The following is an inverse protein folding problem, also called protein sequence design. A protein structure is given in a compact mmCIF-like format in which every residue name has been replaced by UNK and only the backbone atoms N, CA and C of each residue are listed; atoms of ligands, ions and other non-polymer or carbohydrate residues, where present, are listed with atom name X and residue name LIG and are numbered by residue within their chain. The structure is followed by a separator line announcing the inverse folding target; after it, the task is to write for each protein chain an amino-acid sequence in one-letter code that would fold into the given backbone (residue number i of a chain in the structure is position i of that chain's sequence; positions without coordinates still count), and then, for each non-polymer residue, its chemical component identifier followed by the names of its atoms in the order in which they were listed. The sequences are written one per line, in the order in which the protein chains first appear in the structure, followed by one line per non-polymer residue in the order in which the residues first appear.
data_IF_279996499150
#
_entry.id   IF_279996499150
#
_cell.length_a   1.000
_cell.length_b   1.000
_cell.length_c   1.000
_cell.angle_alpha   90.00
_cell.angle_beta   90.00
_cell.angle_gamma   90.00
#
_symmetry.space_group_name_H-M   'P 1'
#
loop_
_entity.id
_entity.type
_entity.pdbx_description
1 polymer ?
#
# COMPACT_ATOMS: atom_id res chain seq x y z
N UNK A 1 -29.66 7.03 39.00
CA UNK A 1 -29.14 6.36 38.80
C UNK A 1 -27.61 6.33 38.07
N UNK A 2 -26.86 6.63 38.68
CA UNK A 2 -25.51 6.78 38.24
C UNK A 2 -24.53 5.56 37.17
N UNK A 3 -24.99 5.71 35.83
CA UNK A 3 -24.03 4.30 35.06
C UNK A 3 -22.97 4.62 35.22
N UNK A 4 -22.24 3.30 36.06
CA UNK A 4 -20.97 2.96 35.97
C UNK A 4 -20.89 2.62 34.78
N UNK A 5 -19.59 3.82 34.53
CA UNK A 5 -18.86 3.44 33.02
C UNK A 5 -17.56 2.63 33.56
N UNK A 6 -17.96 1.62 33.38
CA UNK A 6 -17.36 0.27 33.43
C UNK A 6 -16.13 0.54 31.98
N UNK A 7 -14.74 0.64 32.56
CA UNK A 7 -13.90 1.00 31.45
C UNK A 7 -13.96 -0.21 30.81
N UNK A 8 -13.72 -0.06 29.32
CA UNK A 8 -14.07 -1.06 28.51
C UNK A 8 -12.32 -1.87 28.58
N UNK A 9 -12.59 -2.91 28.65
CA UNK A 9 -11.71 -3.64 28.63
C UNK A 9 -10.49 -3.32 27.59
N UNK A 10 -9.52 -3.07 27.70
CA UNK A 10 -7.92 -3.21 26.53
C UNK A 10 -7.96 -4.61 26.17
N UNK A 11 -8.41 -4.71 24.53
CA UNK A 11 -8.20 -6.10 23.95
C UNK A 11 -6.57 -5.94 24.45
N UNK A 12 -6.40 -7.18 24.60
CA UNK A 12 -4.61 -7.81 24.54
C UNK A 12 -4.34 -7.40 23.56
N UNK A 13 -2.70 -6.78 23.03
CA UNK A 13 -2.21 -6.61 22.02
C UNK A 13 -1.84 -7.88 20.47
N UNK A 14 -2.82 -7.58 19.84
CA UNK A 14 -2.38 -8.37 18.31
C UNK A 14 -1.50 -9.55 18.22
N UNK A 15 -0.75 -10.74 18.18
CA UNK A 15 0.14 -11.25 18.08
C UNK A 15 0.10 -11.66 16.78
N UNK A 16 1.39 -11.35 16.31
CA UNK A 16 1.54 -11.33 14.25
C UNK A 16 2.37 -12.67 14.46
N UNK A 17 2.36 -13.34 13.49
CA UNK A 17 2.86 -14.23 12.53
C UNK A 17 4.52 -14.55 12.25
N UNK A 18 4.92 -15.37 13.30
CA UNK A 18 6.70 -15.77 13.02
C UNK A 18 7.32 -16.41 12.09
N UNK A 19 6.43 -16.76 11.14
CA UNK A 19 6.58 -17.82 10.32
C UNK A 19 7.50 -16.94 9.06
N UNK A 20 8.61 -18.27 8.38
CA UNK A 20 9.09 -17.46 7.59
C UNK A 20 8.48 -16.35 6.15
N UNK A 21 7.45 -17.02 5.61
CA UNK A 21 7.00 -16.43 4.76
C UNK A 21 5.98 -15.33 5.23
N UNK A 22 5.71 -14.73 5.62
CA UNK A 22 5.10 -13.95 6.79
C UNK A 22 5.96 -13.01 7.04
N UNK A 23 7.42 -13.32 7.83
CA UNK A 23 8.73 -12.14 7.83
C UNK A 23 9.34 -11.64 6.46
N UNK A 24 9.64 -12.61 5.59
CA UNK A 24 9.72 -12.14 4.04
C UNK A 24 8.89 -11.11 3.13
N UNK A 25 7.55 -11.55 3.87
CA UNK A 25 6.29 -10.60 3.17
C UNK A 25 6.75 -9.11 4.10
N UNK A 26 6.32 -8.94 5.02
CA UNK A 26 6.81 -8.17 6.18
C UNK A 26 7.73 -7.12 5.08
N UNK A 27 9.20 -7.99 5.28
CA UNK A 27 10.15 -7.24 5.07
C UNK A 27 10.31 -6.31 3.43
N UNK A 28 9.59 -7.27 2.80
CA UNK A 28 9.66 -6.75 1.24
C UNK A 28 8.44 -5.32 1.65
N UNK A 29 7.14 -5.54 1.77
CA UNK A 29 6.04 -4.79 2.19
C UNK A 29 6.93 -3.03 2.22
N UNK A 30 7.56 -3.58 3.63
CA UNK A 30 8.63 -2.57 4.08
C UNK A 30 9.27 -1.40 3.52
N UNK A 31 10.02 -2.32 2.53
CA UNK A 31 11.38 -2.13 1.47
C UNK A 31 10.45 -1.07 0.67
N UNK A 32 9.47 -1.60 0.20
CA UNK A 32 8.61 -0.86 -1.32
C UNK A 32 8.01 0.29 -0.36
N UNK A 33 6.86 -0.27 0.71
CA UNK A 33 5.91 0.90 1.03
C UNK A 33 6.31 1.58 1.95
N UNK A 34 7.15 1.85 2.13
CA UNK A 34 8.17 1.94 3.96
C UNK A 34 7.68 1.60 5.13
N UNK A 35 8.33 2.06 6.29
CA UNK A 35 8.60 0.82 7.34
C UNK A 35 7.37 1.25 8.06
N UNK A 36 7.44 3.17 8.20
CA UNK A 36 5.98 3.78 8.84
C UNK A 36 4.84 3.42 7.93
N UNK A 37 4.67 2.98 7.39
CA UNK A 37 3.08 2.76 6.69
C UNK A 37 2.48 1.71 7.10
N UNK A 38 3.64 0.22 6.93
CA UNK A 38 3.37 -0.98 7.15
C UNK A 38 2.94 -0.83 9.04
N UNK A 39 4.35 -0.32 10.38
CA UNK A 39 3.47 0.03 11.17
C UNK A 39 2.47 0.54 11.47
N UNK A 40 2.03 1.22 10.65
CA UNK A 40 0.70 1.88 11.06
C UNK A 40 -0.71 1.22 10.76
N UNK A 41 -0.08 0.62 9.62
CA UNK A 41 -1.14 -0.38 8.53
C UNK A 41 -1.70 -1.82 10.12
N UNK A 42 -0.38 -2.47 10.31
CA UNK A 42 0.00 -3.41 11.35
C UNK A 42 -0.97 -2.72 12.78
N UNK A 43 -0.44 -1.66 13.29
CA UNK A 43 -0.86 -0.87 14.29
C UNK A 43 -2.16 -0.85 14.41
N UNK A 44 -2.98 -0.85 13.65
CA UNK A 44 -4.33 -0.14 12.94
C UNK A 44 -4.93 -1.34 13.15
N UNK A 45 -4.63 -2.38 12.75
CA UNK A 45 -5.11 -3.84 13.25
C UNK A 45 -6.11 -4.32 13.91
N UNK A 46 -7.43 -4.75 13.85
CA UNK A 46 -8.52 -5.04 14.83
C UNK A 46 -8.39 -6.70 14.52
N UNK A 47 -8.77 -7.29 15.66
CA UNK A 47 -9.16 -8.77 15.38
C UNK A 47 -9.94 -8.92 13.92
N UNK A 48 -11.23 -8.17 13.74
CA UNK A 48 -11.80 -8.41 12.25
C UNK A 48 -10.37 -7.98 11.07
N UNK A 49 -9.83 -7.04 10.99
CA UNK A 49 -8.61 -7.22 9.70
C UNK A 49 -7.70 -7.35 9.98
N UNK A 50 -7.45 -7.72 10.71
CA UNK A 50 -5.87 -8.89 11.31
C UNK A 50 -5.72 -10.00 10.29
N UNK A 51 -6.54 -10.57 9.66
CA UNK A 51 -6.78 -12.15 8.63
C UNK A 51 -6.20 -11.17 7.53
N UNK A 52 -6.69 -9.98 6.90
CA UNK A 52 -6.59 -9.65 5.81
C UNK A 52 -5.41 -9.44 6.03
N UNK A 53 -4.85 -8.55 6.86
CA UNK A 53 -3.34 -7.86 6.71
C UNK A 53 -1.77 -9.36 6.67
N UNK A 54 -2.23 -10.08 7.40
CA UNK A 54 -1.68 -11.41 7.02
C UNK A 54 -1.76 -12.19 6.29
N UNK A 55 -2.63 -11.79 5.16
CA UNK A 55 -3.22 -12.83 4.20
C UNK A 55 -2.52 -11.72 3.04
N UNK A 56 -2.70 -10.56 2.73
CA UNK A 56 -2.23 -9.44 2.12
C UNK A 56 -0.41 -9.73 2.16
N UNK A 57 0.32 -9.68 3.65
CA UNK A 57 1.76 -9.87 3.54
C UNK A 57 1.66 -11.14 3.33
N UNK A 58 1.40 -12.21 3.87
CA UNK A 58 1.90 -13.57 3.32
C UNK A 58 1.87 -13.79 1.52
N UNK A 59 0.64 -13.27 0.97
CA UNK A 59 0.84 -14.18 -0.59
C UNK A 59 0.87 -13.09 -1.26
N UNK A 60 0.60 -11.43 -1.07
CA UNK A 60 1.33 -10.66 -1.96
C UNK A 60 2.37 -10.04 -1.65
N UNK A 61 2.71 -9.78 -0.87
CA UNK A 61 4.53 -9.60 -0.45
C UNK A 61 5.55 -10.76 0.07
N UNK A 62 4.87 -11.74 0.37
CA UNK A 62 5.88 -13.10 0.88
C UNK A 62 5.46 -13.83 -0.58
N UNK A 63 5.25 -13.75 -1.37
CA UNK A 63 4.70 -14.76 -2.74
C UNK A 63 4.98 -13.63 -3.85
N UNK A 64 3.93 -13.09 -3.89
CA UNK A 64 4.17 -12.23 -5.55
C UNK A 64 5.29 -11.56 -6.24
N UNK A 65 5.47 -10.32 -4.62
CA UNK A 65 5.99 -9.23 -4.89
C UNK A 65 7.65 -9.82 -5.03
N UNK A 66 8.26 -11.16 -4.37
CA UNK A 66 9.41 -12.14 -3.93
C UNK A 66 9.75 -12.37 -5.73
N UNK A 67 9.02 -12.74 -6.34
CA UNK A 67 9.48 -13.33 -7.52
C UNK A 67 10.20 -12.79 -8.62
N UNK A 68 11.22 -13.56 -9.04
CA UNK A 68 12.30 -13.20 -10.08
C UNK A 68 12.16 -12.39 -11.31
N UNK A 69 10.35 -12.93 -11.73
CA UNK A 69 10.22 -12.38 -13.29
C UNK A 69 10.51 -11.06 -13.74
N UNK A 70 9.88 -10.07 -12.45
CA UNK A 70 9.74 -8.88 -12.76
C UNK A 70 10.70 -7.95 -11.67
N UNK A 71 11.73 -7.48 -11.65
CA UNK A 71 11.59 -6.20 -10.67
C UNK A 71 10.90 -5.34 -9.92
N UNK A 72 11.69 -5.13 -8.86
CA UNK A 72 10.58 -4.36 -8.10
C UNK A 72 9.75 -2.59 -8.31
N UNK A 73 10.46 -1.79 -9.07
CA UNK A 73 9.96 -1.02 -9.70
C UNK A 73 9.07 -1.16 -11.02
N UNK A 74 9.19 -2.42 -11.73
CA UNK A 74 8.34 -2.66 -12.91
C UNK A 74 7.19 -2.91 -12.00
N UNK A 75 7.04 -3.82 -11.13
CA UNK A 75 5.78 -4.30 -9.87
C UNK A 75 5.41 -2.92 -9.66
N UNK A 76 6.20 -1.85 -9.17
CA UNK A 76 5.20 -0.60 -9.00
C UNK A 76 4.43 -0.16 -9.30
N UNK A 77 4.72 -0.03 -11.00
CA UNK A 77 3.91 1.02 -12.13
C UNK A 77 3.46 0.03 -12.14
N UNK A 78 3.08 -1.09 -12.71
CA UNK A 78 2.20 -1.82 -12.86
C UNK A 78 1.02 -1.66 -11.74
N UNK A 79 1.45 -1.69 -10.54
CA UNK A 79 0.24 -1.43 -9.71
C UNK A 79 -0.25 -0.14 -9.47
N UNK A 80 0.60 0.79 -9.78
CA UNK A 80 -0.02 2.26 -9.95
C UNK A 80 -0.76 2.37 -10.96
N UNK A 81 -0.68 1.80 -12.03
CA UNK A 81 -1.62 1.55 -13.66
C UNK A 81 -2.90 0.87 -13.10
N UNK A 82 -2.77 -0.11 -12.29
CA UNK A 82 -4.11 -0.99 -11.71
C UNK A 82 -4.71 -0.15 -10.88
N UNK A 83 -4.39 0.31 -9.97
CA UNK A 83 -4.96 1.15 -9.10
C UNK A 83 -5.51 2.67 -9.89
N UNK A 84 -4.89 3.03 -10.70
CA UNK A 84 -5.79 4.04 -11.22
C UNK A 84 -7.11 3.72 -12.09
N UNK A 85 -6.69 2.65 -12.68
CA UNK A 85 -7.86 2.18 -13.56
C UNK A 85 -8.96 1.58 -12.52
N UNK A 86 -8.75 1.40 -11.30
CA UNK A 86 -9.76 1.07 -10.28
C UNK A 86 -9.97 2.04 -9.18
N UNK A 87 -9.35 3.22 -9.84
CA UNK A 87 -9.86 4.23 -8.81
C UNK A 87 -9.64 4.64 -7.32
N UNK A 88 -8.57 3.38 -6.82
CA UNK A 88 -8.25 3.22 -5.27
C UNK A 88 -7.10 4.54 -5.04
N UNK A 89 -7.89 5.69 -4.76
CA UNK A 89 -6.49 6.73 -4.08
C UNK A 89 -5.59 6.86 -2.68
N UNK A 90 -6.44 5.88 -2.17
CA UNK A 90 -5.44 5.61 -0.71
C UNK A 90 -4.11 4.31 -1.26
N UNK A 91 -4.50 3.54 -1.62
CA UNK A 91 -3.43 2.36 -2.19
C UNK A 91 -2.84 3.00 -2.99
N UNK A 92 -3.31 3.67 -4.31
CA UNK A 92 -2.53 4.41 -5.00
C UNK A 92 -1.32 5.44 -4.33
N UNK A 93 -2.10 6.18 -3.37
CA UNK A 93 -0.40 6.94 -2.71
C UNK A 93 0.69 6.25 -2.25
N UNK A 94 0.34 5.01 -1.38
CA UNK A 94 0.94 4.00 -1.43
C UNK A 94 2.06 3.49 -2.08
N UNK A 95 1.40 3.46 -3.40
CA UNK A 95 2.10 2.98 -4.24
C UNK A 95 2.84 3.19 -5.34
N UNK A 96 2.37 4.71 -5.54
CA UNK A 96 3.31 6.09 -5.99
C UNK A 96 4.66 5.90 -4.82
N UNK A 97 4.31 6.06 -3.60
CA UNK A 97 5.72 6.03 -2.55
C UNK A 97 6.26 4.78 -2.98
N UNK A 98 5.87 3.71 -3.20
CA UNK A 98 6.62 2.84 -3.74
C UNK A 98 6.86 2.62 -5.04
N UNK A 99 7.10 3.25 -6.00
CA UNK A 99 7.12 3.40 -7.04
C UNK A 99 8.72 3.95 -6.36
N UNK A 100 8.46 5.29 -6.63
CA UNK A 100 9.80 6.33 -6.11
C UNK A 100 10.78 5.27 -5.13
N UNK A 101 10.22 5.07 -3.99
CA UNK A 101 11.36 4.04 -3.76
C UNK A 101 12.20 3.02 -4.13
N UNK A 102 11.52 1.97 -4.72
CA UNK A 102 11.89 1.23 -6.20
C UNK A 102 12.37 1.98 -7.36
N UNK A 103 12.95 3.49 -7.52
CA UNK A 103 13.61 3.84 -8.52
C UNK A 103 12.96 4.34 -9.56
N UNK A 104 11.72 4.84 -9.60
CA UNK A 104 10.70 5.34 -10.39
C UNK A 104 11.24 6.80 -10.25
N UNK A 105 10.75 7.38 -11.72
CA UNK A 105 11.39 8.88 -11.45
C UNK A 105 9.74 9.62 -11.51
N UNK A 106 9.40 11.13 -10.77
CA UNK A 106 8.33 11.52 -11.46
C UNK A 106 8.00 11.13 -12.81
N UNK A 107 8.45 11.82 -13.87
CA UNK A 107 8.56 11.77 -15.51
C UNK A 107 7.65 9.96 -15.50
N UNK A 108 8.28 8.75 -14.89
CA UNK A 108 7.97 7.45 -15.53
C UNK A 108 6.55 7.26 -14.60
N UNK A 109 6.31 8.09 -13.31
CA UNK A 109 4.97 7.86 -13.32
C UNK A 109 4.10 9.13 -13.99
N UNK A 110 4.45 10.13 -14.48
CA UNK A 110 3.49 10.73 -15.33
C UNK A 110 3.07 10.34 -16.75
N UNK A 111 4.36 9.38 -16.94
CA UNK A 111 4.10 8.96 -18.49
C UNK A 111 3.38 7.92 -18.16
N UNK A 112 3.65 6.96 -17.56
CA UNK A 112 2.55 5.57 -17.27
C UNK A 112 0.71 6.26 -16.79
N UNK A 113 0.90 7.41 -16.14
CA UNK A 113 -0.62 8.37 -15.90
C UNK A 113 -1.32 9.26 -17.71
N UNK A 114 -0.42 9.58 -17.92
CA UNK A 114 -0.85 9.82 -19.22
C UNK A 114 -1.41 8.18 -20.00
N UNK A 115 -0.76 7.43 -19.93
CA UNK A 115 -1.13 6.04 -21.02
C UNK A 115 -2.33 5.69 -20.39
N UNK A 116 -2.23 5.78 -19.02
CA UNK A 116 -3.94 5.37 -18.48
C UNK A 116 -5.00 6.49 -18.70
N UNK A 117 -4.73 7.88 -19.40
CA UNK A 117 -5.53 8.35 -19.63
C UNK A 117 -6.37 7.66 -20.87
N UNK A 118 -5.45 7.04 -21.97
CA UNK A 118 -6.57 6.27 -22.99
C UNK A 118 -6.89 5.07 -22.88
N UNK A 119 -6.46 4.54 -21.64
CA UNK A 119 -7.04 3.27 -21.69
C UNK A 119 -7.73 2.97 -20.60
N UNK A 120 -8.09 4.29 -19.47
CA UNK A 120 -9.00 3.93 -18.12
C UNK A 120 -9.89 5.16 -18.12
N UNK A 121 -9.77 5.90 -19.34
CA UNK A 121 -10.56 7.62 -19.32
C UNK A 121 -9.90 8.82 -18.36
N UNK A 122 -10.05 10.09 -18.45
CA UNK A 122 -9.79 11.29 -18.32
C UNK A 122 -10.31 11.08 -16.58
N UNK A 123 -11.17 10.95 -16.19
CA UNK A 123 -11.80 11.02 -14.79
C UNK A 123 -10.73 10.18 -14.29
N UNK A 124 -10.49 8.80 -14.32
CA UNK A 124 -9.11 8.04 -13.85
C UNK A 124 -8.26 8.34 -13.68
N UNK A 125 -8.00 9.05 -14.48
CA UNK A 125 -6.66 9.54 -14.60
C UNK A 125 -6.09 10.85 -13.92
N UNK A 126 -7.08 12.12 -13.85
CA UNK A 126 -7.52 13.06 -13.56
C UNK A 126 -7.25 12.71 -11.73
N UNK A 127 -7.58 11.90 -11.21
CA UNK A 127 -7.92 11.03 -9.93
C UNK A 127 -6.55 10.89 -9.19
N UNK A 128 -6.06 9.76 -9.88
CA UNK A 128 -4.89 9.61 -9.95
C UNK A 128 -3.51 10.31 -10.04
N UNK A 129 -3.38 11.63 -11.17
CA UNK A 129 -2.85 12.95 -10.46
C UNK A 129 -2.72 13.57 -9.65
N UNK A 130 -4.10 13.67 -9.24
CA UNK A 130 -4.18 14.32 -7.55
C UNK A 130 -3.35 13.60 -6.40
N UNK A 131 -3.95 12.31 -6.76
CA UNK A 131 -3.66 11.65 -5.63
C UNK A 131 -1.86 11.08 -5.80
N UNK A 132 -1.53 11.13 -7.14
CA UNK A 132 0.39 11.18 -7.36
C UNK A 132 1.21 12.71 -6.87
N UNK A 133 0.24 13.89 -6.73
CA UNK A 133 1.10 15.00 -6.56
C UNK A 133 0.81 15.12 -5.31
N UNK A 134 0.21 14.90 -4.30
CA UNK A 134 0.15 14.73 -2.97
C UNK A 134 1.48 14.15 -2.48
N UNK A 135 1.87 13.06 -3.19
CA UNK A 135 3.26 12.48 -2.66
C UNK A 135 4.65 12.76 -3.48
N UNK A 136 4.50 13.44 -5.10
CA UNK A 136 5.31 13.47 -5.63
C UNK A 136 5.45 15.23 -5.13
N UNK A 137 4.95 16.06 -4.98
CA UNK A 137 4.92 17.25 -4.54
C UNK A 137 4.07 18.04 -3.34
N UNK A 138 4.59 17.13 -2.13
CA UNK A 138 3.96 17.22 -1.02
C UNK A 138 4.21 19.25 -0.41
N UNK A 139 3.21 19.10 0.12
CA UNK A 139 2.88 20.73 0.40
C UNK A 139 3.60 21.10 1.85
N UNK A 140 4.55 21.74 1.57
CA UNK A 140 5.14 21.77 2.95
C UNK A 140 4.10 23.10 4.07
#
# INVERSE_FOLDING_TARGET
MTALNTPAAQSAPLEWPTDTDFQNGLATRSQVVGADYVERALGGATEFTQPMQEFITRNAWGNVWQRPGLDLKTRSLITVAMLTAQGKQQELKAHVRGALNNGATPEEIRELMLHATVYCGFPAAIDAFRSATEVIEPKT
#
